data_IF_212025761587
#
_entry.id   IF_212025761587
#
_cell.length_a   1.000
_cell.length_b   1.000
_cell.length_c   1.000
_cell.angle_alpha   90.00
_cell.angle_beta   90.00
_cell.angle_gamma   90.00
#
_symmetry.space_group_name_H-M   'P 1'
#
loop_
_entity.id
_entity.type
_entity.pdbx_description
1 polymer ?
#
# COMPACT_ATOMS: atom_id res chain seq x y z
N UNK A 1 -21.38 24.62 -19.77
CA UNK A 1 -20.40 24.35 -18.88
C UNK A 1 -20.77 22.95 -18.11
N UNK A 2 -19.91 22.24 -18.86
CA UNK A 2 -19.99 20.40 -18.44
C UNK A 2 -19.27 20.24 -17.05
N UNK A 3 -20.29 20.02 -15.77
CA UNK A 3 -19.47 19.87 -14.57
C UNK A 3 -18.54 18.32 -15.32
N UNK A 4 -17.13 18.80 -14.52
CA UNK A 4 -16.51 18.33 -14.51
C UNK A 4 -16.29 17.36 -13.10
N UNK A 5 -17.39 16.17 -13.06
CA UNK A 5 -17.47 16.22 -11.56
C UNK A 5 -17.22 13.96 -11.60
N UNK A 6 -16.94 13.87 -12.57
CA UNK A 6 -16.55 11.93 -13.33
C UNK A 6 -15.05 11.82 -12.45
N UNK A 7 -15.03 11.15 -11.42
CA UNK A 7 -13.87 10.43 -11.09
C UNK A 7 -12.90 9.89 -12.27
N UNK A 8 -12.30 10.33 -13.25
CA UNK A 8 -11.43 9.99 -14.65
C UNK A 8 -10.90 8.75 -13.89
N UNK A 9 -10.67 7.62 -14.02
CA UNK A 9 -9.78 6.74 -13.69
C UNK A 9 -8.08 6.96 -13.78
N UNK A 10 -7.17 7.44 -12.65
CA UNK A 10 -5.92 7.87 -13.16
C UNK A 10 -4.99 6.46 -13.84
N UNK A 11 -4.40 6.53 -15.10
CA UNK A 11 -3.78 5.42 -15.73
C UNK A 11 -2.60 5.35 -15.32
N UNK A 12 -1.68 6.63 -14.98
CA UNK A 12 -0.42 6.64 -14.24
C UNK A 12 -0.57 5.74 -12.80
N UNK A 13 -1.38 6.17 -11.89
CA UNK A 13 -1.18 5.76 -11.21
C UNK A 13 -1.58 3.75 -10.92
N UNK A 14 -2.44 3.69 -11.71
CA UNK A 14 -2.66 2.36 -11.68
C UNK A 14 -1.37 1.56 -12.58
N UNK A 15 -0.50 2.23 -13.48
CA UNK A 15 0.67 1.63 -14.16
C UNK A 15 1.81 1.28 -12.93
N UNK A 16 1.99 3.08 -12.29
CA UNK A 16 2.58 2.34 -10.82
C UNK A 16 2.44 1.55 -9.83
N UNK A 17 0.94 1.38 -9.82
CA UNK A 17 0.78 -0.02 -9.32
C UNK A 17 1.22 -1.17 -9.51
N UNK A 18 1.25 -1.53 -10.34
CA UNK A 18 1.71 -2.32 -11.15
C UNK A 18 3.24 -2.46 -11.08
N UNK A 19 4.18 -1.89 -11.03
CA UNK A 19 5.29 -1.28 -11.55
C UNK A 19 5.46 -1.50 -9.74
N UNK A 20 5.01 -0.98 -8.89
CA UNK A 20 5.79 -1.13 -7.57
C UNK A 20 5.20 -2.89 -6.92
N UNK A 21 3.95 -3.26 -7.14
CA UNK A 21 3.78 -4.62 -7.47
C UNK A 21 4.97 -5.77 -8.17
N UNK A 22 5.52 -5.63 -9.26
CA UNK A 22 6.25 -6.06 -9.48
C UNK A 22 7.61 -5.95 -9.22
N UNK A 23 8.07 -4.68 -8.47
CA UNK A 23 9.49 -4.30 -7.59
C UNK A 23 9.66 -5.67 -6.79
N UNK A 24 8.28 -5.71 -6.02
CA UNK A 24 8.29 -6.44 -4.69
C UNK A 24 8.71 -7.87 -5.27
N UNK A 25 7.32 -8.58 -6.38
CA UNK A 25 7.50 -9.90 -6.46
C UNK A 25 8.97 -9.96 -7.19
N UNK A 26 9.64 -9.50 -7.70
CA UNK A 26 11.42 -9.34 -8.32
C UNK A 26 11.88 -9.74 -7.11
N UNK A 27 11.70 -9.01 -5.64
CA UNK A 27 12.87 -9.16 -5.09
C UNK A 27 12.54 -10.63 -4.03
N UNK A 28 11.33 -11.31 -4.39
CA UNK A 28 10.58 -12.37 -3.61
C UNK A 28 10.89 -13.24 -4.57
N UNK A 29 10.69 -13.39 -5.89
CA UNK A 29 12.03 -14.52 -6.59
C UNK A 29 13.33 -14.56 -6.78
N UNK A 30 13.74 -13.85 -6.30
CA UNK A 30 15.52 -13.86 -5.98
C UNK A 30 15.74 -15.62 -5.78
N UNK A 31 15.00 -16.12 -5.14
CA UNK A 31 14.59 -17.31 -4.04
C UNK A 31 14.75 -18.62 -5.55
N UNK A 32 13.75 -17.96 -6.47
CA UNK A 32 13.48 -18.78 -7.62
C UNK A 32 15.02 -18.94 -8.50
N UNK A 33 15.39 -18.29 -8.98
CA UNK A 33 16.85 -17.76 -9.78
C UNK A 33 18.23 -18.04 -9.48
N UNK A 34 18.32 -18.96 -7.82
CA UNK A 34 19.24 -19.27 -7.11
C UNK A 34 19.97 -17.73 -6.40
N UNK A 35 20.97 -18.14 -5.21
CA UNK A 35 20.99 -17.07 -4.26
C UNK A 35 21.73 -16.10 -4.52
N UNK A 36 22.27 -16.12 -5.72
CA UNK A 36 23.31 -15.00 -6.37
C UNK A 36 23.06 -13.69 -6.78
N UNK A 37 21.26 -13.37 -7.11
CA UNK A 37 20.67 -12.09 -7.56
C UNK A 37 19.56 -11.60 -6.72
N UNK A 38 19.69 -10.62 -6.21
CA UNK A 38 18.80 -9.83 -5.35
C UNK A 38 18.93 -8.73 -5.34
N UNK A 39 17.57 -8.35 -6.85
CA UNK A 39 17.57 -7.04 -7.14
C UNK A 39 16.13 -6.52 -6.05
N UNK A 40 16.62 -5.23 -5.77
CA UNK A 40 15.47 -4.61 -4.92
C UNK A 40 15.38 -4.86 -3.53
N UNK A 41 16.75 -4.88 -3.35
CA UNK A 41 16.70 -4.88 -1.56
C UNK A 41 15.90 -3.79 -0.47
N UNK A 42 15.32 -2.85 -0.90
CA UNK A 42 14.79 -1.90 -0.47
C UNK A 42 12.91 -2.46 -0.90
N UNK A 43 12.44 -3.10 -1.56
CA UNK A 43 11.01 -3.57 -1.60
C UNK A 43 10.49 -3.08 -0.84
N UNK A 44 10.41 -3.23 0.55
CA UNK A 44 9.41 -2.94 1.38
C UNK A 44 9.18 -1.40 1.38
N UNK A 45 10.24 -0.57 0.70
CA UNK A 45 9.52 0.79 0.40
C UNK A 45 8.25 0.98 -0.43
N UNK A 46 8.34 -0.01 -1.53
CA UNK A 46 7.37 0.41 -2.64
C UNK A 46 5.85 0.26 -1.97
N UNK A 47 5.74 -0.24 -0.54
CA UNK A 47 4.91 -0.38 0.04
C UNK A 47 4.22 1.04 0.37
N UNK A 48 4.83 1.95 0.42
CA UNK A 48 4.89 3.45 1.06
C UNK A 48 3.75 4.06 -0.80
N UNK A 49 3.85 3.32 -1.32
CA UNK A 49 3.35 4.20 -2.36
C UNK A 49 1.93 3.45 -2.50
N UNK A 50 1.42 2.42 -1.83
CA UNK A 50 0.49 2.06 -1.69
C UNK A 50 -0.44 2.68 -0.41
N UNK A 51 0.36 3.38 0.80
CA UNK A 51 -0.52 3.76 1.59
C UNK A 51 -0.98 5.00 1.19
N UNK A 52 0.41 5.85 0.86
CA UNK A 52 -0.26 7.37 0.11
C UNK A 52 -1.25 7.56 -0.53
N UNK A 53 -0.85 6.70 -1.69
CA UNK A 53 -2.12 6.62 -2.80
C UNK A 53 -3.67 6.13 -2.25
N UNK A 54 -4.16 4.99 -1.04
CA UNK A 54 -4.79 4.86 -0.14
C UNK A 54 -5.38 6.04 0.54
N UNK A 55 -4.43 6.94 1.40
CA UNK A 55 -4.72 8.17 1.62
C UNK A 55 -5.14 9.31 1.00
N UNK A 56 -4.77 9.31 -0.13
CA UNK A 56 -5.36 10.48 -1.02
C UNK A 56 -6.71 10.01 -2.15
N UNK A 57 -6.90 8.65 -2.09
CA UNK A 57 -8.32 8.39 -2.70
C UNK A 57 -9.49 8.18 -1.47
N UNK A 58 -8.87 7.95 -0.06
CA UNK A 58 -10.04 8.26 1.20
C UNK A 58 -10.11 9.53 0.99
N UNK A 59 -9.32 10.10 1.18
CA UNK A 59 -10.05 11.87 1.24
C UNK A 59 -10.63 11.95 0.05
N UNK A 60 -10.32 11.88 -1.24
CA UNK A 60 -11.33 12.30 -2.53
C UNK A 60 -12.52 11.58 -2.48
N UNK A 61 -12.45 10.11 -1.56
CA UNK A 61 -13.92 10.14 -1.07
C UNK A 61 -15.20 10.96 -0.07
N UNK A 62 -14.42 11.43 1.01
CA UNK A 62 -14.50 12.06 2.36
C UNK A 62 -15.16 13.54 1.00
N UNK A 63 -14.35 13.80 0.61
CA UNK A 63 -14.91 15.05 -0.17
C UNK A 63 -16.16 14.94 -0.74
N UNK A 64 -16.32 13.76 -1.93
CA UNK A 64 -17.30 13.71 -2.65
C UNK A 64 -18.57 13.67 -1.57
N UNK A 65 -18.59 12.98 -0.24
CA UNK A 65 -19.37 13.46 0.61
C UNK A 65 -19.83 14.32 1.49
N UNK A 66 -19.14 14.76 1.70
CA UNK A 66 -18.97 16.75 2.11
C UNK A 66 -19.87 17.11 0.77
N UNK A 67 -18.96 17.26 -0.12
CA UNK A 67 -20.38 17.80 -1.26
C UNK A 67 -21.64 17.37 -1.70
N UNK A 68 -22.24 16.03 -1.58
CA UNK A 68 -23.29 15.51 -1.97
C UNK A 68 -24.36 15.84 -0.77
N UNK A 69 -23.76 16.75 0.67
CA UNK A 69 -24.82 16.94 1.44
C UNK A 69 -25.69 15.93 2.27
N UNK A 70 -24.91 14.71 1.84
CA UNK A 70 -25.62 13.50 2.65
C UNK A 70 -25.58 13.91 3.87
N UNK A 71 -26.36 13.75 5.05
CA UNK A 71 -26.80 13.62 6.16
C UNK A 71 -27.02 12.40 6.93
N UNK A 72 -26.12 11.16 6.11
CA UNK A 72 -25.71 9.94 6.70
C UNK A 72 -25.45 9.81 7.88
N UNK A 73 -25.91 8.96 8.36
CA UNK A 73 -25.01 8.65 10.23
C UNK A 73 -23.66 8.26 10.24
N UNK A 74 -22.51 9.12 10.53
CA UNK A 74 -21.36 9.30 10.60
C UNK A 74 -20.69 7.36 10.72
N UNK A 75 -21.05 6.89 11.26
CA UNK A 75 -21.17 5.21 11.80
C UNK A 75 -21.01 4.74 10.56
N UNK A 76 -22.50 5.06 9.88
CA UNK A 76 -22.93 4.33 8.60
C UNK A 76 -22.38 4.22 7.61
N UNK A 77 -21.50 5.70 7.24
CA UNK A 77 -20.57 5.91 6.20
C UNK A 77 -19.42 5.56 6.20
N UNK A 78 -18.81 5.37 7.60
CA UNK A 78 -17.49 5.32 7.52
C UNK A 78 -17.99 3.08 7.29
N UNK A 79 -18.26 2.78 7.82
CA UNK A 79 -18.46 1.20 7.87
C UNK A 79 -19.13 1.03 6.46
N UNK A 80 -19.99 1.98 5.74
CA UNK A 80 -20.11 1.57 4.08
C UNK A 80 -19.04 1.76 3.18
N UNK A 81 -17.66 2.64 3.78
CA UNK A 81 -16.82 2.70 3.14
C UNK A 81 -15.49 1.75 3.60
N UNK A 82 -15.50 1.34 4.30
CA UNK A 82 -14.72 0.11 4.63
C UNK A 82 -15.10 -1.39 4.02
N UNK A 83 -16.74 -1.58 4.39
CA UNK A 83 -17.00 -2.54 3.42
C UNK A 83 -16.67 -2.39 2.05
N UNK A 84 -17.19 -1.42 1.33
CA UNK A 84 -16.84 -1.19 -0.01
C UNK A 84 -15.64 -1.24 -0.43
N UNK A 85 -14.84 -1.16 0.61
CA UNK A 85 -12.96 -1.49 0.24
C UNK A 85 -13.05 -3.15 0.63
N UNK A 86 -13.03 -3.81 1.59
CA UNK A 86 -13.01 -4.76 1.83
C UNK A 86 -13.45 -5.80 0.14
N UNK A 87 -14.43 -5.39 0.50
CA UNK A 87 -15.17 -6.20 -0.68
C UNK A 87 -14.70 -5.94 -2.04
N UNK A 88 -13.47 -4.91 -2.31
CA UNK A 88 -12.53 -4.72 -3.37
C UNK A 88 -11.72 -5.98 -3.32
N UNK A 89 -10.90 -5.99 -2.32
CA UNK A 89 -9.54 -6.91 -2.26
C UNK A 89 -9.82 -8.37 -1.13
N UNK A 90 -11.19 -8.34 -0.30
CA UNK A 90 -11.18 -9.92 -0.31
C UNK A 90 -11.60 -10.62 -0.85
N UNK A 91 -11.88 -11.62 -1.85
CA UNK A 91 -12.03 -12.18 -3.11
C UNK A 91 -10.76 -12.87 -3.14
N UNK A 92 -9.50 -11.86 -3.71
CA UNK A 92 -8.38 -12.00 -3.88
C UNK A 92 -7.20 -12.15 -2.74
N UNK A 93 -7.61 -11.94 -1.71
CA UNK A 93 -6.61 -11.96 -0.23
C UNK A 93 -7.12 -13.27 0.05
N UNK A 94 -8.44 -13.76 -0.01
CA UNK A 94 -8.78 -14.69 0.70
C UNK A 94 -8.39 -16.23 0.16
N UNK A 95 -8.42 -16.17 -1.34
CA UNK A 95 -7.81 -17.08 -2.36
C UNK A 95 -6.13 -17.40 -1.70
N UNK A 96 -5.41 -15.83 -2.34
CA UNK A 96 -3.97 -16.14 -1.43
C UNK A 96 -3.63 -16.67 -0.45
N UNK A 97 -4.83 -16.48 0.88
CA UNK A 97 -4.47 -16.92 1.72
C UNK A 97 -4.81 -18.41 2.24
N UNK A 98 -5.75 -19.19 1.70
CA UNK A 98 -6.28 -20.29 1.19
C UNK A 98 -4.83 -21.09 0.78
N UNK A 99 -4.64 -20.54 -0.39
CA UNK A 99 -3.63 -21.42 -1.30
C UNK A 99 -2.15 -21.31 -0.36
N UNK A 100 -1.95 -20.08 0.71
CA UNK A 100 -0.69 -19.84 1.42
C UNK A 100 -0.87 -21.36 2.58
N UNK A 101 -2.04 -21.33 3.46
CA UNK A 101 -2.19 -22.38 3.85
C UNK A 101 -2.06 -23.57 3.76
N UNK A 102 -2.86 -23.78 2.43
CA UNK A 102 -2.36 -25.38 1.74
C UNK A 102 -1.39 -25.74 1.93
N UNK A 103 -0.36 -24.70 1.10
CA UNK A 103 1.13 -25.42 1.01
C UNK A 103 1.77 -25.47 2.36
N UNK A 104 1.40 -24.77 3.64
CA UNK A 104 2.38 -25.08 4.63
C UNK A 104 1.69 -26.17 5.29
N UNK A 105 0.71 -26.44 5.03
CA UNK A 105 -0.20 -27.73 5.56
C UNK A 105 0.52 -29.04 4.61
N UNK A 106 0.54 -29.25 3.56
CA UNK A 106 1.38 -30.10 2.53
C UNK A 106 2.86 -29.80 2.73
N UNK A 107 3.57 -29.31 3.01
CA UNK A 107 5.16 -28.92 3.68
C UNK A 107 4.99 -29.75 5.07
N UNK A 108 4.27 -30.22 5.95
CA UNK A 108 4.02 -30.95 7.18
C UNK A 108 4.48 -32.01 7.20
N UNK A 109 5.54 -32.72 7.94
CA UNK A 109 5.47 -33.99 7.97
C UNK A 109 4.35 -35.13 7.78
N UNK A 110 3.25 -34.62 9.28
CA UNK A 110 2.34 -35.01 10.09
C UNK A 110 1.19 -34.37 9.18
N UNK A 111 0.33 -35.17 8.65
CA UNK A 111 -0.99 -34.58 7.99
C UNK A 111 -2.16 -35.06 9.08
N UNK A 112 -2.55 -34.72 9.84
CA UNK A 112 -3.92 -34.70 10.73
C UNK A 112 -4.85 -33.70 10.61
N UNK A 113 -5.83 -33.97 10.37
CA UNK A 113 -7.37 -33.28 10.81
C UNK A 113 -6.90 -32.57 11.61
N UNK A 114 -6.32 -32.79 12.93
CA UNK A 114 -6.10 -32.04 14.31
C UNK A 114 -5.04 -30.88 13.48
N UNK A 115 -4.04 -31.26 13.40
CA UNK A 115 -2.94 -30.03 12.36
C UNK A 115 -3.23 -29.11 11.66
N UNK A 116 -4.41 -29.52 11.12
CA UNK A 116 -5.56 -28.77 10.05
C UNK A 116 -5.34 -27.69 10.59
N UNK A 117 -6.30 -28.15 11.58
CA UNK A 117 -7.13 -27.08 12.30
C UNK A 117 -6.79 -26.00 13.02
N UNK A 118 -5.50 -26.29 14.01
CA UNK A 118 -4.79 -25.61 14.63
C UNK A 118 -4.19 -24.88 13.83
N UNK A 119 -3.72 -24.63 12.71
CA UNK A 119 -3.53 -23.89 12.06
C UNK A 119 -4.55 -23.39 10.97
N UNK A 120 -5.74 -23.57 10.69
CA UNK A 120 -6.44 -22.06 10.58
C UNK A 120 -6.93 -21.23 11.90
N UNK A 121 -7.25 -21.85 13.35
CA UNK A 121 -6.48 -21.07 14.88
C UNK A 121 -5.60 -20.43 14.68
N UNK A 122 -4.45 -20.83 14.04
CA UNK A 122 -3.41 -20.08 14.18
C UNK A 122 -3.46 -18.75 12.78
N UNK A 123 -4.08 -18.93 11.82
CA UNK A 123 -3.62 -18.10 11.01
C UNK A 123 -5.43 -17.42 10.65
N UNK A 124 -6.10 -17.73 11.81
CA UNK A 124 -7.14 -16.71 12.64
C UNK A 124 -7.33 -15.09 12.04
N UNK A 125 -6.35 -14.94 12.47
CA UNK A 125 -5.87 -13.03 12.93
C UNK A 125 -5.39 -12.63 11.62
N UNK A 126 -5.06 -13.34 10.80
CA UNK A 126 -4.55 -13.34 9.43
C UNK A 126 -5.78 -13.17 8.26
N UNK A 127 -6.23 -14.34 8.31
CA UNK A 127 -7.71 -14.30 7.34
C UNK A 127 -9.07 -13.28 8.19
N UNK A 128 -8.87 -13.36 8.68
CA UNK A 128 -9.96 -12.08 9.13
C UNK A 128 -9.50 -10.74 9.30
N UNK A 129 -8.06 -10.20 8.48
CA UNK A 129 -7.78 -8.93 8.45
C UNK A 129 -7.18 -8.09 9.91
N UNK A 130 -7.41 -9.38 10.47
CA UNK A 130 -7.64 -8.63 12.49
C UNK A 130 -5.71 -8.53 13.08
N UNK A 131 -5.02 -9.87 11.73
CA UNK A 131 -3.50 -9.70 12.56
C UNK A 131 -2.58 -8.41 13.06
N UNK A 132 -2.97 -7.59 12.54
CA UNK A 132 -2.31 -6.01 12.67
C UNK A 132 -2.73 -5.37 13.67
N UNK A 133 -3.97 -5.81 14.52
CA UNK A 133 -4.58 -5.87 15.54
C UNK A 133 -4.00 -6.34 16.99
N UNK A 134 -3.18 -7.47 16.85
CA UNK A 134 -2.47 -8.10 17.43
C UNK A 134 -3.55 -9.71 17.44
N UNK A 135 -4.45 -10.04 17.06
CA UNK A 135 -5.11 -11.11 17.03
C UNK A 135 -4.51 -12.04 16.23
N UNK A 136 -4.22 -13.42 16.51
CA UNK A 136 -3.15 -14.19 15.84
C UNK A 136 -2.00 -14.41 16.12
N UNK A 137 -1.06 -15.56 16.04
CA UNK A 137 0.16 -15.92 16.24
C UNK A 137 1.03 -15.87 15.13
N UNK A 138 0.74 -16.57 14.51
CA UNK A 138 1.37 -16.99 12.75
C UNK A 138 0.60 -16.59 11.54
N UNK A 139 1.69 -16.44 10.97
CA UNK A 139 1.51 -15.37 9.30
C UNK A 139 1.53 -16.43 8.05
N UNK A 140 0.95 -17.07 7.56
CA UNK A 140 0.88 -17.90 6.48
C UNK A 140 1.09 -17.39 5.14
N UNK A 141 0.69 -15.69 5.03
CA UNK A 141 0.49 -14.40 3.99
C UNK A 141 1.37 -13.40 4.58
N UNK A 142 2.34 -13.34 4.75
CA UNK A 142 2.75 -12.24 5.33
C UNK A 142 2.28 -10.77 4.88
N UNK A 143 1.87 -10.63 3.93
CA UNK A 143 1.85 -9.53 3.24
C UNK A 143 0.76 -8.54 3.15
N UNK A 144 -0.04 -9.80 3.77
CA UNK A 144 -2.03 -9.60 4.66
C UNK A 144 -1.80 -8.17 5.57
N UNK A 145 -0.48 -8.29 6.30
CA UNK A 145 -0.48 -7.17 7.39
C UNK A 145 -0.47 -5.40 7.22
N UNK A 146 -0.07 -5.23 5.42
CA UNK A 146 -0.58 -4.36 4.77
C UNK A 146 -1.89 -3.99 4.85
N UNK A 147 -2.49 -4.68 4.30
CA UNK A 147 -4.28 -4.67 4.43
C UNK A 147 -4.71 -4.91 5.60
N UNK A 148 -4.08 -5.57 6.51
CA UNK A 148 -4.76 -4.91 8.30
C UNK A 148 -4.78 -3.99 9.08
N UNK A 149 -3.05 -3.34 8.45
CA UNK A 149 -2.84 -1.70 8.93
C UNK A 149 -3.78 -0.77 8.41
N UNK A 150 -3.80 -1.06 6.95
CA UNK A 150 -4.74 -0.31 6.22
C UNK A 150 -5.97 -0.11 6.73
N UNK A 151 -6.98 -1.09 6.76
CA UNK A 151 -7.81 -0.69 7.30
C UNK A 151 -8.08 -0.10 8.87
N UNK A 152 -7.38 -0.58 9.67
CA UNK A 152 -7.22 0.51 11.28
C UNK A 152 -7.05 1.78 11.05
N UNK A 153 -6.25 2.21 10.17
CA UNK A 153 -5.74 3.85 10.13
C UNK A 153 -6.95 4.15 8.91
N UNK A 154 -7.66 3.68 8.12
CA UNK A 154 -8.85 4.12 7.25
C UNK A 154 -9.68 4.07 8.19
N UNK A 155 -10.10 3.05 9.04
CA UNK A 155 -11.33 3.18 9.74
C UNK A 155 -11.09 4.51 10.98
N UNK A 156 -9.66 4.58 11.85
CA UNK A 156 -9.85 6.17 12.44
C UNK A 156 -9.85 7.53 11.51
N UNK A 157 -9.06 7.47 10.94
CA UNK A 157 -8.99 8.60 9.81
C UNK A 157 -9.96 9.08 9.30
N UNK A 158 -10.90 7.95 8.23
CA UNK A 158 -12.20 8.29 7.84
C UNK A 158 -13.13 9.37 8.71
N UNK A 159 -13.00 8.31 9.58
CA UNK A 159 -14.17 8.87 10.97
C UNK A 159 -13.65 10.55 11.81
N UNK A 160 -13.02 10.53 12.21
CA UNK A 160 -11.99 11.88 12.01
C UNK A 160 -11.93 12.75 11.21
N UNK A 161 -11.46 12.40 10.23
CA UNK A 161 -11.64 13.53 9.07
C UNK A 161 -12.66 13.54 8.77
N UNK A 162 -14.17 12.96 8.60
CA UNK A 162 -15.36 13.24 7.80
C UNK A 162 -16.07 13.58 9.23
N UNK A 163 -15.16 14.18 10.09
CA UNK A 163 -16.19 14.57 11.59
C UNK A 163 -15.87 16.10 11.40
N UNK A 164 -14.35 16.03 11.75
CA UNK A 164 -13.21 17.51 11.92
C UNK A 164 -12.42 17.61 10.44
N UNK A 165 -12.96 18.28 9.39
CA UNK A 165 -12.08 18.18 7.95
C UNK A 165 -11.18 18.78 8.25
N UNK A 166 -11.47 20.31 8.83
CA UNK A 166 -10.57 21.27 8.66
C UNK A 166 -9.57 21.27 9.73
N UNK A 167 -9.92 20.97 10.69
CA UNK A 167 -9.19 20.78 11.80
C UNK A 167 -8.08 18.90 11.86
N UNK A 168 -8.33 18.64 11.40
CA UNK A 168 -7.60 17.30 10.96
C UNK A 168 -6.73 17.32 9.74
N UNK A 169 -7.27 17.74 8.71
CA UNK A 169 -5.87 17.86 7.87
C UNK A 169 -5.21 19.22 7.48
N UNK A 170 -5.45 20.31 8.45
CA UNK A 170 -4.90 21.54 8.67
C UNK A 170 -3.76 21.67 10.00
N UNK A 171 -3.97 20.54 11.05
CA UNK A 171 -3.35 20.79 12.14
C UNK A 171 -2.85 19.41 12.54
N UNK A 172 -3.89 18.97 13.08
CA UNK A 172 -3.88 17.44 13.69
C UNK A 172 -3.16 16.49 12.94
N UNK A 173 -3.49 16.25 11.35
CA UNK A 173 -2.62 15.01 10.62
C UNK A 173 -1.07 15.52 10.67
N UNK A 174 -0.79 16.77 9.90
CA UNK A 174 0.66 17.38 10.00
C UNK A 174 1.36 17.05 10.90
N UNK A 175 0.92 17.57 12.66
CA UNK A 175 1.19 17.70 13.36
C UNK A 175 1.62 15.64 13.87
N UNK A 176 0.92 15.16 13.94
CA UNK A 176 0.61 13.28 14.00
C UNK A 176 2.25 12.43 13.22
N UNK A 177 1.70 12.97 12.24
CA UNK A 177 2.67 12.58 11.02
C UNK A 177 4.51 12.79 11.75
N UNK A 178 4.55 14.36 11.83
CA UNK A 178 5.76 14.70 12.53
C UNK A 178 6.29 13.65 13.92
N UNK A 179 5.55 13.49 14.66
CA UNK A 179 5.50 13.00 15.89
C UNK A 179 5.68 11.64 15.53
N UNK A 180 4.76 10.89 14.68
CA UNK A 180 5.02 9.38 14.45
C UNK A 180 6.05 9.09 13.63
N UNK A 181 6.19 10.11 12.52
CA UNK A 181 7.97 9.39 12.34
C UNK A 181 9.12 9.96 12.69
N UNK A 182 8.92 11.12 13.48
CA UNK A 182 9.89 11.25 14.65
C UNK A 182 10.00 10.18 15.49
N UNK A 183 9.08 9.70 16.45
CA UNK A 183 9.47 8.90 16.98
C UNK A 183 9.89 7.57 16.28
N UNK A 184 9.96 6.73 14.85
CA UNK A 184 10.20 5.51 14.31
C UNK A 184 11.29 6.10 13.89
N UNK A 185 11.57 7.29 13.87
CA UNK A 185 13.08 7.69 13.67
C UNK A 185 13.80 7.59 14.35
N UNK A 186 13.69 7.83 15.82
CA UNK A 186 14.19 7.77 17.01
C UNK A 186 14.34 6.54 17.29
N UNK A 187 13.19 5.82 17.43
CA UNK A 187 13.84 4.43 17.89
C UNK A 187 13.91 3.60 17.61
N UNK A 188 13.71 3.63 15.52
CA UNK A 188 13.96 2.41 15.25
C UNK A 188 15.11 2.57 14.00
N UNK A 189 14.96 3.51 13.28
CA UNK A 189 16.07 4.46 12.51
C UNK A 189 15.45 3.81 10.72
N UNK A 190 14.63 2.98 10.80
CA UNK A 190 14.34 2.56 9.36
C UNK A 190 12.44 2.36 9.91
N UNK A 191 11.65 2.07 8.21
CA UNK A 191 10.59 1.87 7.98
C UNK A 191 10.49 0.70 7.81
N UNK A 192 11.44 -0.69 8.10
CA UNK A 192 11.24 -1.51 7.92
C UNK A 192 10.57 -2.38 8.75
N UNK A 193 10.32 -4.11 9.02
CA UNK A 193 9.83 -4.47 10.00
C UNK A 193 8.66 -3.99 10.43
N UNK A 194 7.67 -4.12 9.70
CA UNK A 194 6.49 -3.60 10.06
C UNK A 194 5.37 -4.53 11.20
N UNK A 195 5.80 -5.61 11.37
CA UNK A 195 5.45 -6.67 12.07
C UNK A 195 5.73 -6.98 13.45
N UNK A 196 6.96 -6.42 13.51
CA UNK A 196 7.43 -5.67 14.77
C UNK A 196 6.37 -4.84 16.05
N UNK A 197 5.91 -5.73 17.05
CA UNK A 197 5.76 -4.96 18.36
C UNK A 197 5.92 -4.30 19.04
N UNK A 198 5.71 -2.77 19.34
CA UNK A 198 5.98 -1.13 19.64
C UNK A 198 5.30 -1.24 21.26
N UNK A 199 5.06 -1.86 21.76
CA UNK A 199 4.36 -1.99 23.27
C UNK A 199 2.72 -2.34 22.64
N UNK A 200 2.22 -1.12 22.85
CA UNK A 200 0.98 -1.43 22.55
C UNK A 200 -0.03 -1.40 20.80
N UNK A 201 1.08 -1.33 19.80
CA UNK A 201 0.72 -2.13 18.63
C UNK A 201 1.86 -2.55 17.71
N UNK A 202 1.77 -2.65 16.68
CA UNK A 202 2.66 -2.84 15.74
C UNK A 202 2.98 -1.93 15.02
N UNK A 203 4.15 -1.20 14.71
CA UNK A 203 5.10 -0.73 14.17
C UNK A 203 4.53 -0.45 12.27
N UNK A 204 3.77 -1.11 11.90
CA UNK A 204 3.38 -1.18 10.25
C UNK A 204 1.56 0.11 10.94
N UNK A 205 1.43 -0.69 11.98
CA UNK A 205 0.36 0.78 12.51
C UNK A 205 0.59 1.97 12.78
N UNK A 206 1.68 2.47 13.04
CA UNK A 206 2.19 3.57 13.15
C UNK A 206 2.62 4.33 11.52
N UNK A 207 3.41 3.55 11.21
CA UNK A 207 3.83 3.79 10.17
C UNK A 207 2.60 4.50 8.89
N UNK A 208 1.42 3.01 8.70
CA UNK A 208 -0.14 3.35 8.22
C UNK A 208 -0.55 4.58 8.35
N UNK A 209 -0.94 4.68 9.67
CA UNK A 209 -1.85 6.15 10.09
C UNK A 209 -0.76 7.29 9.68
N UNK A 210 0.36 7.58 9.77
CA UNK A 210 1.65 8.33 8.89
C UNK A 210 1.62 8.32 7.85
N UNK A 211 2.01 7.46 6.73
CA UNK A 211 1.80 7.49 5.44
C UNK A 211 0.13 7.72 4.99
N UNK A 212 -0.67 7.42 5.05
CA UNK A 212 -2.14 7.59 5.30
C UNK A 212 -2.57 9.39 4.97
N UNK A 213 -1.88 9.57 5.91
CA UNK A 213 -2.15 11.37 6.30
C UNK A 213 -1.54 11.66 5.62
N UNK A 214 -0.18 11.74 5.39
CA UNK A 214 0.49 12.16 4.36
C UNK A 214 -0.09 12.08 2.74
N UNK A 215 -0.97 10.77 2.91
CA UNK A 215 -1.44 10.76 1.56
C UNK A 215 -3.09 11.73 1.05
N UNK A 216 -3.81 12.08 2.73
CA UNK A 216 -4.62 12.96 2.83
C UNK A 216 -4.09 14.34 2.32
N UNK A 217 -3.04 14.83 3.29
CA UNK A 217 -2.58 16.36 3.71
C UNK A 217 -2.25 16.46 1.84
N UNK A 218 -1.79 15.50 0.79
CA UNK A 218 -1.41 15.47 -0.56
C UNK A 218 -2.55 15.85 -1.23
N UNK A 219 -3.90 14.89 -0.80
CA UNK A 219 -4.80 15.05 -1.96
C UNK A 219 -5.21 16.79 -0.97
N UNK A 220 -5.31 17.76 -0.25
CA UNK A 220 -5.52 18.60 -0.10
C UNK A 220 -4.95 19.93 -0.53
N UNK A 221 -3.43 19.50 -0.67
CA UNK A 221 -2.15 20.50 -1.30
C UNK A 221 -2.89 20.28 -3.45
N UNK A 222 -3.00 19.35 -3.74
CA UNK A 222 -3.01 19.02 -4.94
C UNK A 222 -4.57 19.72 -5.59
N UNK A 223 -5.57 19.68 -4.58
CA UNK A 223 -6.62 20.75 -4.68
C UNK A 223 -6.67 22.01 -4.93
N UNK A 224 -5.94 22.36 -3.75
CA UNK A 224 -5.25 23.77 -3.88
C UNK A 224 -4.51 24.52 -5.02
N UNK A 225 -4.21 23.54 -5.47
CA UNK A 225 -3.07 23.78 -6.69
C UNK A 225 -3.92 23.27 -7.89
N UNK A 226 -5.09 22.94 -7.60
CA UNK A 226 -5.63 22.30 -9.15
C UNK A 226 -6.09 23.79 -10.05
N UNK A 227 -6.28 24.98 -9.58
CA UNK A 227 -6.80 26.28 -10.65
C UNK A 227 -5.40 26.42 -11.25
N UNK A 228 -4.38 26.45 -10.39
CA UNK A 228 -3.07 26.59 -11.55
C UNK A 228 -3.01 26.21 -12.70
N UNK A 229 -3.22 26.68 -13.95
CA UNK A 229 -2.51 26.70 -14.88
C UNK A 229 -1.46 26.77 -15.40
N UNK A 230 -0.12 25.74 -16.19
CA UNK A 230 0.90 25.50 -16.52
C UNK A 230 0.90 25.84 -17.71
N UNK A 231 2.05 26.28 -18.24
CA UNK A 231 2.42 26.65 -19.69
C UNK A 231 3.12 25.31 -19.88
N UNK A 232 3.77 25.50 -21.35
CA UNK A 232 3.82 24.08 -22.05
C UNK A 232 5.22 24.01 -21.06
N UNK A 233 6.53 24.84 -21.14
CA UNK A 233 7.79 24.53 -20.36
C UNK A 233 7.28 23.74 -18.82
N UNK A 234 6.33 24.57 -18.24
CA UNK A 234 6.09 24.61 -16.93
C UNK A 234 5.38 22.70 -16.30
N UNK A 235 4.52 22.29 -17.14
CA UNK A 235 4.33 20.87 -18.09
C UNK A 235 5.03 19.53 -18.01
N UNK A 236 6.41 20.50 -19.01
CA UNK A 236 7.69 19.50 -19.19
C UNK A 236 8.84 19.59 -18.18
N UNK A 237 8.78 20.40 -17.36
CA UNK A 237 9.53 20.52 -15.94
C UNK A 237 8.83 19.88 -14.94
N UNK A 238 7.58 20.23 -14.82
CA UNK A 238 7.18 19.19 -13.87
C UNK A 238 7.14 17.65 -14.32
N UNK A 239 6.77 17.26 -15.24
CA UNK A 239 7.04 15.63 -15.73
C UNK A 239 8.50 14.73 -15.84
N UNK A 240 9.49 15.88 -15.95
CA UNK A 240 10.59 15.23 -15.91
C UNK A 240 10.92 15.20 -14.28
N UNK A 241 10.69 16.66 -13.71
CA UNK A 241 11.06 16.21 -12.45
C UNK A 241 10.47 15.01 -11.54
N UNK A 242 9.15 15.00 -11.74
CA UNK A 242 8.12 13.84 -11.34
C UNK A 242 9.20 12.18 -11.65
N UNK A 243 9.03 12.04 -12.95
CA UNK A 243 10.10 10.57 -13.51
C UNK A 243 11.40 10.82 -12.91
N UNK A 244 12.16 11.95 -12.29
CA UNK A 244 13.61 12.03 -12.16
C UNK A 244 13.26 11.06 -10.63
N UNK A 245 12.42 11.80 -9.91
CA UNK A 245 12.01 11.34 -8.62
C UNK A 245 12.06 9.75 -8.37
N UNK A 246 10.91 9.60 -9.11
CA UNK A 246 10.45 7.63 -9.22
C UNK A 246 11.82 7.34 -9.26
N UNK A 247 12.49 7.80 -10.40
CA UNK A 247 13.95 7.32 -10.82
C UNK A 247 14.97 6.83 -9.46
N UNK A 248 14.89 7.94 -8.78
CA UNK A 248 15.94 8.23 -7.55
C UNK A 248 15.30 7.33 -7.08
N UNK A 249 13.81 6.98 -6.63
CA UNK A 249 13.17 6.39 -5.38
C UNK A 249 13.44 4.48 -5.95
N UNK A 250 13.14 4.30 -7.33
CA UNK A 250 13.74 3.02 -7.70
C UNK A 250 15.30 2.64 -7.76
N UNK A 251 16.02 3.74 -7.88
CA UNK A 251 17.47 3.29 -7.74
C UNK A 251 17.73 3.16 -6.22
N UNK A 252 17.40 4.16 -5.18
CA UNK A 252 17.14 3.71 -3.75
C UNK A 252 16.81 2.43 -3.80
N UNK A 253 15.98 1.75 -4.09
CA UNK A 253 15.08 0.48 -3.79
C UNK A 253 15.80 -0.40 -4.16
N UNK A 254 16.88 -0.47 -5.11
CA UNK A 254 17.50 -1.18 -6.00
C UNK A 254 18.69 -1.26 -5.10
N UNK A 255 19.33 -0.18 -4.89
CA UNK A 255 20.86 -0.35 -4.35
C UNK A 255 20.52 -0.60 -2.25
N UNK A 256 19.72 0.06 -1.56
CA UNK A 256 19.51 0.02 -0.36
C UNK A 256 18.31 0.15 0.14
N UNK A 257 17.52 -0.27 1.26
CA UNK A 257 16.26 0.49 2.00
C UNK A 257 16.81 -0.09 3.38
N UNK A 258 16.21 0.26 4.54
CA UNK A 258 16.06 0.38 6.23
C UNK A 258 17.09 0.86 6.54
N UNK A 259 17.46 2.09 6.50
CA UNK A 259 18.29 2.82 7.27
C UNK A 259 17.67 4.27 7.51
N UNK A 260 17.66 5.18 8.28
CA UNK A 260 17.40 6.57 8.43
C UNK A 260 16.97 7.43 7.04
N UNK A 261 17.63 6.66 5.92
CA UNK A 261 17.19 7.54 4.90
C UNK A 261 16.40 7.39 3.88
N UNK A 262 15.24 6.33 4.94
CA UNK A 262 14.21 5.76 4.14
C UNK A 262 12.30 7.09 4.79
N UNK A 263 12.91 8.19 5.59
CA UNK A 263 12.71 9.18 6.03
C UNK A 263 12.34 10.53 4.67
N UNK A 264 13.33 10.31 4.26
CA UNK A 264 13.98 11.14 3.40
C UNK A 264 12.78 11.41 2.15
N UNK A 265 13.47 9.80 1.47
CA UNK A 265 12.69 9.00 0.54
C UNK A 265 11.09 9.18 0.45
N UNK A 266 10.81 8.52 1.27
CA UNK A 266 9.29 9.07 1.97
C UNK A 266 8.26 9.95 1.26
N UNK A 267 9.10 11.68 1.75
CA UNK A 267 9.22 12.82 1.56
C UNK A 267 9.06 13.03 0.13
N UNK A 268 10.20 12.54 -0.87
CA UNK A 268 10.58 12.18 -2.35
C UNK A 268 9.67 11.60 -2.95
N UNK A 269 9.06 10.52 -2.29
CA UNK A 269 8.29 9.48 -2.68
C UNK A 269 6.36 10.48 -2.86
N UNK A 270 6.35 10.84 -1.53
CA UNK A 270 4.98 11.57 -1.34
C UNK A 270 4.37 13.03 -2.11
N UNK A 271 6.30 13.62 -2.48
CA UNK A 271 6.02 14.45 -3.58
C UNK A 271 5.60 14.17 -4.87
N UNK A 272 6.50 12.97 -5.34
CA UNK A 272 6.25 12.15 -6.79
C UNK A 272 4.76 11.76 -7.19
N UNK A 273 4.09 11.22 -5.93
CA UNK A 273 2.50 10.44 -6.09
C UNK A 273 2.31 11.77 -6.26
N UNK A 274 2.19 13.06 -5.75
CA UNK A 274 0.83 14.22 -5.34
C UNK A 274 1.00 14.62 -7.04
N UNK A 275 2.58 14.87 -7.46
CA UNK A 275 2.75 15.41 -8.86
C UNK A 275 1.93 14.58 -9.36
N UNK A 276 1.51 13.12 -9.34
CA UNK A 276 1.11 12.17 -10.86
C UNK A 276 -0.58 12.74 -10.45
N UNK A 277 -0.64 12.59 -9.38
CA UNK A 277 -2.30 12.93 -8.84
C UNK A 277 -2.92 14.37 -9.68
N UNK A 278 -2.25 15.09 -9.33
CA UNK A 278 -2.00 16.77 -10.19
C UNK A 278 -2.54 16.35 -11.74
N UNK A 279 -2.15 15.19 -12.73
CA UNK A 279 -2.35 15.06 -14.15
C UNK A 279 -1.56 16.49 -14.44
N UNK A 280 -1.13 17.15 -14.80
CA UNK A 280 -0.57 18.55 -15.10
C UNK A 280 0.80 18.32 -16.16
N UNK A 281 1.18 17.09 -15.92
CA UNK A 281 2.27 16.46 -16.81
C UNK A 281 2.25 16.51 -18.32
N UNK A 282 2.99 16.47 -19.17
CA UNK A 282 2.60 16.05 -20.86
C UNK A 282 2.16 14.87 -20.80
N UNK A 283 2.17 13.52 -20.42
CA UNK A 283 2.13 12.37 -20.30
C UNK A 283 0.93 12.09 -19.68
N UNK A 284 0.10 12.91 -19.21
CA UNK A 284 -1.32 12.47 -18.99
C UNK A 284 -1.73 11.82 -20.24
N UNK A 285 -1.85 11.80 -21.44
CA UNK A 285 -3.11 11.33 -21.94
C UNK A 285 -2.76 9.82 -22.86
N UNK A 286 -0.67 9.85 -22.00
CA UNK A 286 -0.32 8.44 -22.61
C UNK A 286 -0.53 7.42 -21.57
N UNK A 287 -0.56 7.95 -20.38
CA UNK A 287 -1.03 6.90 -19.43
C UNK A 287 -2.75 6.88 -19.63
N UNK A 288 -3.79 6.94 -20.12
CA UNK A 288 -5.31 7.30 -20.33
C UNK A 288 -5.39 6.39 -20.94
N UNK A 289 -4.99 5.14 -20.97
CA UNK A 289 -5.54 3.71 -21.88
C UNK A 289 -6.00 2.54 -21.19
N UNK A 290 -6.57 1.61 -21.61
CA UNK A 290 -6.62 0.52 -21.16
C UNK A 290 -5.67 -0.87 -20.62
N UNK A 291 -4.48 -0.36 -21.05
CA UNK A 291 -3.34 -1.30 -21.00
C UNK A 291 -2.92 -1.10 -19.60
N UNK A 292 -2.60 0.62 -19.15
CA UNK A 292 -2.31 0.92 -17.82
C UNK A 292 -3.24 0.92 -17.18
N UNK A 293 -4.86 0.92 -17.06
CA UNK A 293 -6.14 0.28 -16.14
C UNK A 293 -6.03 -1.30 -15.96
N UNK A 294 -5.85 -1.89 -17.38
CA UNK A 294 -5.80 -3.55 -16.84
C UNK A 294 -4.10 -3.88 -15.67
N UNK A 295 -3.28 -3.71 -16.06
CA UNK A 295 -2.07 -3.45 -15.39
C UNK A 295 -2.78 -3.02 -13.93
N UNK A 296 -3.03 -2.07 -14.00
CA UNK A 296 -3.79 -1.57 -12.73
C UNK A 296 -4.34 -2.62 -11.90
N UNK A 297 -5.52 -3.55 -12.47
CA UNK A 297 -5.88 -4.11 -11.77
C UNK A 297 -5.32 -5.12 -11.14
N UNK A 298 -4.14 -6.26 -11.74
CA UNK A 298 -3.20 -6.86 -11.20
C UNK A 298 -2.51 -7.02 -10.35
N UNK A 299 -2.16 -5.35 -10.24
CA UNK A 299 -1.24 -4.83 -9.17
C UNK A 299 -1.26 -6.06 -7.53
N UNK A 300 -2.68 -6.09 -7.22
CA UNK A 300 -3.20 -6.40 -5.99
C UNK A 300 -2.93 -8.13 -5.87
N UNK A 301 -3.24 -8.37 -7.12
CA UNK A 301 -2.85 -9.63 -7.46
C UNK A 301 -2.11 -10.73 -7.16
N UNK A 302 -0.69 -9.96 -7.66
CA UNK A 302 0.60 -9.97 -8.20
C UNK A 302 0.92 -10.06 -6.63
N UNK A 303 0.81 -8.55 -5.86
CA UNK A 303 1.29 -8.25 -4.58
C UNK A 303 0.81 -9.08 -3.27
N UNK A 304 -0.77 -10.09 -4.02
CA UNK A 304 -0.77 -10.66 -2.98
C UNK A 304 -0.69 -12.14 -2.55
N UNK A 305 -0.56 -12.67 -4.29
CA UNK A 305 0.43 -13.99 -4.59
C UNK A 305 1.66 -14.51 -4.19
N UNK A 306 2.90 -13.21 -4.61
CA UNK A 306 4.11 -13.49 -4.73
C UNK A 306 4.43 -14.32 -3.53
N UNK A 307 4.07 -14.01 -2.22
CA UNK A 307 4.63 -15.22 -1.52
C UNK A 307 4.28 -16.64 -1.59
N UNK A 308 3.20 -16.74 -2.35
CA UNK A 308 3.15 -18.09 -2.75
C UNK A 308 3.59 -18.94 -4.00
N UNK A 309 3.71 -17.67 -4.91
CA UNK A 309 4.94 -18.10 -5.78
C UNK A 309 6.14 -18.69 -5.08
N UNK A 310 6.80 -17.54 -4.69
CA UNK A 310 8.14 -17.43 -4.64
C UNK A 310 8.60 -19.12 -3.64
N UNK A 311 7.90 -19.03 -2.21
CA UNK A 311 7.41 -20.42 -1.77
C UNK A 311 7.48 -21.74 -2.79
N UNK A 312 6.40 -22.13 -3.29
CA UNK A 312 6.46 -22.96 -4.29
C UNK A 312 7.31 -23.52 -5.22
N UNK A 313 7.98 -22.60 -6.28
CA UNK A 313 8.86 -22.48 -7.13
C UNK A 313 10.29 -23.05 -6.52
N UNK A 314 10.58 -22.81 -5.17
CA UNK A 314 11.23 -23.48 -4.64
C UNK A 314 11.51 -24.70 -3.89
N UNK A 315 10.16 -24.90 -3.56
CA UNK A 315 9.57 -26.53 -3.50
C UNK A 315 9.82 -27.26 -4.80
N UNK A 316 8.92 -26.91 -5.57
CA UNK A 316 9.18 -27.69 -6.65
C UNK A 316 10.64 -27.83 -7.77
N UNK A 317 11.30 -26.85 -7.31
CA UNK A 317 12.98 -26.92 -8.07
C UNK A 317 13.53 -27.51 -7.00
N UNK A 318 13.47 -27.80 -5.89
CA UNK A 318 14.37 -28.44 -4.88
C UNK A 318 14.22 -30.53 -4.93
N UNK A 319 13.04 -30.12 -5.43
CA UNK A 319 12.28 -31.66 -5.65
C UNK A 319 12.81 -32.11 -7.13
N UNK A 320 12.80 -31.71 -8.02
CA UNK A 320 13.36 -31.58 -9.30
C UNK A 320 15.06 -32.01 -9.29
N UNK A 321 15.23 -31.29 -8.59
CA UNK A 321 16.90 -30.88 -8.55
C UNK A 321 17.16 -32.55 -7.14
N UNK A 322 16.59 -33.03 -6.78
CA UNK A 322 16.50 -33.97 -5.74
C UNK A 322 16.59 -35.67 -6.44
N UNK A 323 16.02 -35.44 -7.67
CA UNK A 323 15.53 -36.62 -8.16
C UNK A 323 16.39 -36.57 -9.87
N UNK A 324 17.16 -35.49 -9.59
CA UNK A 324 17.69 -35.37 -11.15
C UNK A 324 19.53 -35.83 -10.63
#
# INVERSE_FOLDING_TARGET
MKMQGENVRNGEIDFLRFLFSLIILLRHSSNIVGKRWYPFLGDAFAVEFFFLVSGYLMMASIHKCLRGGDNCLLGRETVGFLTKKIKGFFPEMIIAWVLALLINYVAREEKTIRGFLSMLMDGFGEGSLLFMAGIGSTTFNVVVWYLSSMLISMAILYLLIRKYPDNMTKIILPVAVILMLGYLYQNYGTLRSPTQWIGFTYKGNIRAISEISLGVIGYEIVQHFSPVQLNKKGKVFLSVMKWCMYGVIIAYMWFRSGDRRDYIFLFVFWFAVMCSFSQKGIEKNFFQNQVCFFLGKFSLSIYLCHIFWAKNLNFLLTDIYSHA
#
